data_IF_976964042608
#
_entry.id   IF_976964042608
#
_cell.length_a   1.000
_cell.length_b   1.000
_cell.length_c   1.000
_cell.angle_alpha   90.00
_cell.angle_beta   90.00
_cell.angle_gamma   90.00
#
_symmetry.space_group_name_H-M   'P 1'
#
loop_
_entity.id
_entity.type
_entity.pdbx_description
1 polymer ?
#
# COMPACT_ATOMS: atom_id res chain seq x y z
N UNK A 1 -8.46 20.80 -17.28
CA UNK A 1 -7.93 20.09 -16.92
C UNK A 1 -6.59 19.79 -15.84
N UNK A 2 -7.10 20.18 -14.72
CA UNK A 2 -5.56 20.65 -13.63
C UNK A 2 -5.07 18.87 -13.40
N UNK A 3 -3.98 19.31 -13.52
CA UNK A 3 -3.02 17.62 -13.55
C UNK A 3 -3.08 17.16 -12.28
N UNK A 4 -3.18 17.86 -11.10
CA UNK A 4 -2.96 17.56 -9.91
C UNK A 4 -4.45 17.04 -9.44
N UNK A 5 -5.78 17.52 -10.13
CA UNK A 5 -7.22 16.69 -9.97
C UNK A 5 -7.30 15.18 -10.16
N UNK A 6 -6.54 15.26 -11.08
CA UNK A 6 -6.98 13.69 -11.90
C UNK A 6 -5.51 12.82 -11.12
N UNK A 7 -4.31 13.72 -10.50
CA UNK A 7 -3.19 12.74 -9.98
C UNK A 7 -4.35 11.94 -8.59
N UNK A 8 -5.07 13.00 -7.87
CA UNK A 8 -5.62 12.86 -7.03
C UNK A 8 -6.75 11.62 -6.66
N UNK A 9 -7.50 11.94 -8.00
CA UNK A 9 -8.22 10.72 -8.24
C UNK A 9 -7.78 9.45 -8.62
N UNK A 10 -6.90 9.59 -9.20
CA UNK A 10 -5.62 8.08 -9.74
C UNK A 10 -5.14 7.41 -8.18
N UNK A 11 -5.47 8.19 -6.89
CA UNK A 11 -4.61 7.72 -5.98
C UNK A 11 -5.60 7.36 -5.01
N UNK A 12 -6.65 8.16 -5.68
CA UNK A 12 -7.71 7.69 -4.09
C UNK A 12 -8.16 5.87 -4.89
N UNK A 13 -8.04 5.80 -6.42
CA UNK A 13 -8.24 4.75 -6.56
C UNK A 13 -7.40 3.33 -6.21
N UNK A 14 -5.93 3.95 -6.66
CA UNK A 14 -5.05 2.61 -6.06
C UNK A 14 -4.81 2.88 -4.76
N UNK A 15 -5.22 3.60 -3.81
CA UNK A 15 -5.51 3.09 -2.33
C UNK A 15 -6.46 2.86 -1.92
N UNK A 16 -7.73 2.45 -2.42
CA UNK A 16 -8.37 2.41 -1.81
C UNK A 16 -9.42 3.16 -0.87
N UNK A 17 -9.34 4.48 -0.81
CA UNK A 17 -9.56 5.40 0.02
C UNK A 17 -10.61 5.99 -0.75
N UNK A 18 -11.52 6.47 -0.23
CA UNK A 18 -12.35 7.79 -0.68
C UNK A 18 -12.43 9.05 -0.16
N UNK A 19 -12.28 10.42 -0.59
CA UNK A 19 -12.14 11.51 0.20
C UNK A 19 -13.14 12.36 -0.70
N UNK A 20 -13.24 13.11 0.51
CA UNK A 20 -14.35 14.32 0.46
C UNK A 20 -13.65 15.31 -0.37
N UNK A 21 -14.51 16.24 -1.30
CA UNK A 21 -13.98 17.42 -1.70
C UNK A 21 -13.26 18.43 -1.24
N UNK A 22 -13.31 18.86 0.25
CA UNK A 22 -12.75 19.31 0.98
C UNK A 22 -11.31 18.52 1.51
N UNK A 23 -11.27 17.33 1.67
CA UNK A 23 -10.29 16.58 2.11
C UNK A 23 -9.03 16.41 0.71
N UNK A 24 -10.15 16.49 -0.76
CA UNK A 24 -9.13 16.79 -2.09
C UNK A 24 -8.33 17.85 -2.31
N UNK A 25 -8.90 19.12 -1.92
CA UNK A 25 -7.95 20.16 -1.78
C UNK A 25 -7.14 20.44 -1.02
N UNK A 26 -7.14 20.04 0.39
CA UNK A 26 -6.20 19.56 1.37
C UNK A 26 -4.89 19.22 0.91
N UNK A 27 -4.85 17.52 0.31
CA UNK A 27 -4.25 16.90 0.11
C UNK A 27 -3.51 17.21 -1.18
N UNK A 28 -4.26 18.13 -1.96
CA UNK A 28 -3.39 18.00 -3.16
C UNK A 28 -2.13 19.06 -2.80
N UNK A 29 -2.52 20.43 -1.89
CA UNK A 29 -1.21 20.82 -1.03
C UNK A 29 -0.28 20.25 -0.82
N UNK A 30 -0.91 19.60 0.30
CA UNK A 30 0.45 18.62 1.07
C UNK A 30 1.01 17.67 0.65
N UNK A 31 0.59 16.72 -0.54
CA UNK A 31 1.05 16.08 -1.46
C UNK A 31 2.16 17.05 -2.60
N UNK A 32 1.44 18.15 -3.14
CA UNK A 32 2.59 18.92 -3.46
C UNK A 32 3.74 19.48 -2.56
N UNK A 33 3.69 19.78 -1.29
CA UNK A 33 4.70 20.37 -0.65
C UNK A 33 5.55 18.55 -0.07
N UNK A 34 5.10 17.97 -0.71
CA UNK A 34 5.93 16.41 0.14
C UNK A 34 6.70 15.93 -1.42
N UNK A 35 6.38 16.23 -2.51
CA UNK A 35 7.19 16.08 -3.55
C UNK A 35 8.12 16.88 -4.05
N UNK A 36 7.92 18.37 -3.33
CA UNK A 36 8.85 19.65 -3.56
C UNK A 36 9.59 19.16 -2.57
N UNK A 37 9.63 18.38 -1.53
CA UNK A 37 10.52 18.12 -0.64
C UNK A 37 11.49 16.99 -1.33
N UNK A 38 10.96 16.32 -1.70
CA UNK A 38 11.63 14.44 -1.86
C UNK A 38 12.26 15.57 -3.48
N UNK A 39 12.15 16.01 -4.28
CA UNK A 39 12.60 17.15 -5.36
C UNK A 39 14.37 17.44 -4.97
N UNK A 40 14.79 17.47 -3.75
CA UNK A 40 15.87 17.53 -3.14
C UNK A 40 16.59 16.61 -3.45
N UNK A 41 16.21 15.74 -3.52
CA UNK A 41 16.77 14.40 -3.81
C UNK A 41 16.94 14.50 -5.55
N UNK A 42 16.83 15.02 -5.89
CA UNK A 42 17.09 15.25 -7.82
C UNK A 42 18.54 15.94 -7.51
N UNK A 43 18.95 16.81 -6.62
CA UNK A 43 20.25 17.59 -6.61
C UNK A 43 21.32 16.92 -6.30
N UNK A 44 21.54 15.59 -5.71
CA UNK A 44 22.76 14.75 -5.76
C UNK A 44 22.93 14.21 -6.68
N UNK A 45 24.30 14.58 -7.07
CA UNK A 45 24.62 13.90 -8.71
C UNK A 45 25.56 12.78 -8.42
N UNK A 46 25.95 11.73 -9.13
CA UNK A 46 26.71 11.15 -9.10
C UNK A 46 26.45 9.71 -9.44
N UNK A 47 24.95 9.44 -8.89
CA UNK A 47 24.13 8.19 -8.61
C UNK A 47 24.28 6.87 -9.20
N UNK A 48 24.48 7.11 -10.63
CA UNK A 48 24.98 6.24 -11.43
C UNK A 48 25.57 4.85 -10.96
N UNK A 49 26.47 5.50 -10.18
CA UNK A 49 27.74 4.75 -10.04
C UNK A 49 27.38 3.98 -8.75
N UNK A 50 26.65 3.50 -8.22
CA UNK A 50 25.97 3.37 -6.92
C UNK A 50 24.87 2.54 -6.81
N UNK A 51 24.77 1.06 -6.60
CA UNK A 51 23.59 -0.25 -6.47
C UNK A 51 22.48 0.68 -5.79
N UNK A 52 21.06 0.58 -5.90
CA UNK A 52 20.21 1.22 -4.66
C UNK A 52 20.38 -0.19 -3.85
N UNK A 53 20.56 0.51 -2.31
CA UNK A 53 20.42 -0.32 -1.18
C UNK A 53 19.12 -0.62 -0.81
N UNK A 54 18.73 -2.13 -0.91
CA UNK A 54 18.07 -3.01 -0.96
C UNK A 54 18.15 -3.42 0.69
N UNK A 55 18.27 -3.95 1.36
CA UNK A 55 18.69 -4.09 2.70
C UNK A 55 20.07 -3.79 3.44
N UNK A 56 20.05 -3.07 4.46
CA UNK A 56 21.31 -2.56 5.63
C UNK A 56 22.28 -3.72 5.51
N UNK A 57 21.84 -5.33 5.79
CA UNK A 57 22.26 -5.99 6.01
C UNK A 57 22.16 -7.13 4.85
N UNK A 58 23.75 -7.75 4.44
CA UNK A 58 23.79 -8.63 3.88
C UNK A 58 23.25 -9.90 4.10
N UNK A 59 21.58 -9.97 3.14
CA UNK A 59 20.51 -11.15 3.59
C UNK A 59 21.03 -11.77 2.41
N UNK A 60 21.23 -13.58 2.76
CA UNK A 60 21.22 -14.12 1.96
C UNK A 60 19.70 -15.03 1.61
N UNK A 61 19.28 -15.64 0.70
CA UNK A 61 18.10 -15.52 0.42
C UNK A 61 17.30 -16.90 1.27
N UNK A 62 16.55 -16.06 2.18
CA UNK A 62 16.18 -17.33 3.38
C UNK A 62 15.53 -18.56 2.51
N UNK A 63 15.80 -19.81 3.13
CA UNK A 63 14.84 -20.92 2.34
C UNK A 63 13.93 -21.79 3.30
N UNK A 64 12.79 -22.07 3.24
CA UNK A 64 11.98 -22.68 3.77
C UNK A 64 11.96 -24.08 3.69
N UNK A 65 12.06 -24.79 4.61
CA UNK A 65 12.21 -26.07 4.56
C UNK A 65 10.73 -26.33 4.59
N UNK A 66 10.73 -27.48 3.64
CA UNK A 66 9.07 -28.17 2.68
C UNK A 66 8.58 -29.24 4.21
N UNK A 67 8.47 -28.07 5.44
CA UNK A 67 7.87 -29.16 6.62
C UNK A 67 6.33 -28.60 6.45
N UNK A 68 5.63 -29.71 7.01
CA UNK A 68 3.86 -28.99 7.74
C UNK A 68 3.87 -28.51 8.96
N UNK A 69 3.45 -27.43 8.90
CA UNK A 69 3.51 -26.52 10.29
C UNK A 69 1.89 -27.00 10.86
N UNK A 70 1.62 -27.18 12.62
CA UNK A 70 0.27 -27.11 12.70
C UNK A 70 -0.72 -25.49 12.09
N UNK A 71 -1.66 -25.48 11.40
CA UNK A 71 -2.30 -24.23 11.12
C UNK A 71 -2.96 -24.02 12.45
N UNK A 72 -2.91 -22.35 12.78
CA UNK A 72 -3.47 -21.83 13.55
C UNK A 72 -4.52 -21.05 13.91
N UNK A 73 -4.92 -21.74 15.02
CA UNK A 73 -6.68 -21.98 14.79
C UNK A 73 -7.37 -20.58 15.44
N UNK A 74 -5.69 -19.26 15.99
CA UNK A 74 -6.40 -17.61 16.02
C UNK A 74 -6.36 -17.31 15.04
N UNK A 75 -6.27 -17.51 13.77
CA UNK A 75 -6.70 -16.51 12.94
C UNK A 75 -8.24 -17.00 12.11
N UNK A 76 -8.65 -18.11 12.66
CA UNK A 76 -9.81 -18.08 12.64
C UNK A 76 -10.55 -17.35 13.66
N UNK A 77 -10.50 -17.43 14.79
CA UNK A 77 -10.81 -16.68 16.12
C UNK A 77 -10.44 -15.13 15.73
N UNK A 78 -10.08 -14.54 15.12
CA UNK A 78 -9.79 -13.40 14.68
C UNK A 78 -10.59 -12.76 13.41
N UNK A 79 -11.04 -13.68 12.98
CA UNK A 79 -11.95 -13.87 11.47
C UNK A 79 -13.90 -13.27 12.22
N UNK A 80 -13.63 -14.45 13.30
CA UNK A 80 -15.25 -14.33 14.10
C UNK A 80 -15.25 -13.05 14.63
N UNK A 81 -14.24 -12.71 15.74
CA UNK A 81 -14.62 -11.30 16.09
C UNK A 81 -14.70 -9.96 15.28
N UNK A 82 -14.41 -10.29 13.81
CA UNK A 82 -14.02 -8.82 13.24
C UNK A 82 -14.60 -8.94 11.74
N UNK A 83 -15.44 -10.38 11.97
CA UNK A 83 -15.68 -10.04 10.11
C UNK A 83 -17.51 -10.76 10.52
N UNK A 84 -17.99 -10.93 9.36
CA UNK A 84 -19.17 -11.70 9.01
C UNK A 84 -19.10 -12.76 8.40
N UNK A 85 -19.37 -14.08 8.98
CA UNK A 85 -18.99 -15.22 8.97
C UNK A 85 -20.57 -16.03 8.19
N UNK A 86 -20.57 -16.45 6.99
CA UNK A 86 -22.32 -17.50 7.04
C UNK A 86 -21.20 -18.74 6.06
N UNK A 87 -21.51 -19.50 6.80
CA UNK A 87 -20.66 -21.01 6.62
C UNK A 87 -19.56 -21.28 6.95
N UNK A 88 -19.20 -20.81 7.83
CA UNK A 88 -17.25 -20.61 7.91
C UNK A 88 -16.86 -19.64 6.59
N UNK A 89 -17.50 -18.60 5.65
CA UNK A 89 -16.81 -17.93 4.67
C UNK A 89 -16.78 -16.41 4.88
N UNK A 90 -16.31 -15.77 5.06
CA UNK A 90 -16.37 -14.31 5.25
C UNK A 90 -17.63 -13.69 4.03
N UNK A 91 -18.02 -13.06 4.75
CA UNK A 91 -19.19 -12.08 3.83
C UNK A 91 -18.77 -10.80 3.60
N UNK A 92 -18.45 -11.11 1.87
CA UNK A 92 -18.28 -9.59 1.63
C UNK A 92 -18.98 -9.19 0.27
N UNK A 93 -19.25 -7.97 0.20
CA UNK A 93 -19.84 -7.48 -1.42
C UNK A 93 -19.44 -8.45 -2.23
N UNK A 94 -20.61 -9.09 -3.01
CA UNK A 94 -20.15 -9.65 -4.25
C UNK A 94 -18.94 -8.86 -5.35
N UNK A 95 -18.11 -9.43 -5.54
CA UNK A 95 -16.74 -9.03 -6.84
C UNK A 95 -17.57 -8.73 -7.45
N UNK A 96 -18.13 -7.97 -8.80
CA UNK A 96 -18.60 -7.41 -10.06
C UNK A 96 -17.10 -7.02 -10.81
N UNK A 97 -17.08 -7.75 -11.75
CA UNK A 97 -16.38 -7.14 -12.84
C UNK A 97 -16.60 -6.29 -13.70
N UNK A 98 -16.78 -5.03 -14.38
CA UNK A 98 -16.60 -4.20 -14.52
C UNK A 98 -16.69 -5.24 -16.38
#
# INVERSE_FOLDING_TARGET
MNMYSDIIEYLENLVLIKFTEDEKNRIQKEVKNIIDMFNMLNTVEDLNNWEPLYHVHDISLPLREDEETESIDEEHGMLEENTILIDNYVKAPRTISE
#
